data_IF_882373311913
#
_entry.id   IF_882373311913
#
_cell.length_a   1.000
_cell.length_b   1.000
_cell.length_c   1.000
_cell.angle_alpha   90.00
_cell.angle_beta   90.00
_cell.angle_gamma   90.00
#
_symmetry.space_group_name_H-M   'P 1'
#
loop_
_entity.id
_entity.type
_entity.pdbx_description
1 polymer ?
#
# COMPACT_ATOMS: atom_id res chain seq x y z
N UNK A 1 63.73 56.74 -20.98
CA UNK A 1 62.80 57.26 -19.91
C UNK A 1 61.45 56.72 -20.92
N UNK A 2 61.27 55.49 -20.37
CA UNK A 2 60.08 54.62 -21.42
C UNK A 2 59.45 53.49 -20.29
N UNK A 3 59.51 53.72 -19.07
CA UNK A 3 59.81 51.97 -18.45
C UNK A 3 59.17 52.31 -16.84
N UNK A 4 58.60 53.28 -16.54
CA UNK A 4 58.22 53.98 -15.28
C UNK A 4 56.57 54.67 -15.36
N UNK A 5 56.45 54.94 -16.67
CA UNK A 5 54.90 54.93 -16.37
C UNK A 5 53.58 54.17 -16.76
N UNK A 6 54.26 52.72 -17.16
CA UNK A 6 53.24 51.69 -17.21
C UNK A 6 52.74 50.82 -15.95
N UNK A 7 53.74 51.35 -14.93
CA UNK A 7 53.03 50.90 -13.69
C UNK A 7 52.18 51.45 -12.96
N UNK A 8 52.51 52.97 -12.88
CA UNK A 8 51.31 53.46 -12.36
C UNK A 8 49.78 53.23 -12.59
N UNK A 9 49.38 53.09 -13.99
CA UNK A 9 48.48 53.01 -14.25
C UNK A 9 47.07 51.63 -14.17
N UNK A 10 48.41 50.67 -13.91
CA UNK A 10 47.75 49.08 -13.45
C UNK A 10 47.65 48.74 -11.77
N UNK A 11 47.43 49.81 -11.05
CA UNK A 11 47.07 50.08 -9.92
C UNK A 11 45.97 50.59 -9.55
N UNK A 12 45.31 51.68 -10.56
CA UNK A 12 44.26 52.33 -10.01
C UNK A 12 42.84 51.52 -11.03
N UNK A 13 42.50 50.39 -11.13
CA UNK A 13 41.45 50.19 -11.80
C UNK A 13 41.04 48.73 -11.39
N UNK A 14 41.23 48.29 -9.73
CA UNK A 14 40.80 47.22 -9.39
C UNK A 14 40.11 47.21 -8.11
N UNK A 15 39.12 48.35 -8.63
CA UNK A 15 37.95 48.63 -7.11
C UNK A 15 37.02 48.78 -7.39
N UNK A 16 36.08 48.26 -8.47
CA UNK A 16 34.68 47.80 -8.91
C UNK A 16 34.41 46.65 -9.34
N UNK A 17 35.11 45.46 -8.63
CA UNK A 17 34.58 44.38 -8.27
C UNK A 17 33.58 44.40 -7.42
N UNK A 18 32.40 45.31 -7.11
CA UNK A 18 31.66 44.99 -6.21
C UNK A 18 31.21 43.53 -6.40
N UNK A 19 32.11 43.07 -5.64
CA UNK A 19 31.02 41.43 -5.05
C UNK A 19 29.53 41.77 -4.75
N UNK A 20 28.83 40.70 -5.07
CA UNK A 20 27.76 41.04 -5.12
C UNK A 20 27.59 40.71 -3.21
N UNK A 21 26.90 41.39 -2.81
CA UNK A 21 27.14 41.21 -1.16
C UNK A 21 26.03 39.93 -1.14
N UNK A 22 26.89 39.53 -0.48
CA UNK A 22 25.91 37.96 0.06
C UNK A 22 24.65 38.20 0.64
N UNK A 23 23.66 38.03 0.14
CA UNK A 23 22.52 38.40 0.90
C UNK A 23 22.39 37.35 1.51
N UNK A 24 22.41 37.78 3.28
CA UNK A 24 22.25 37.55 3.88
C UNK A 24 21.37 36.24 3.98
N UNK A 25 21.44 34.96 4.61
CA UNK A 25 19.88 33.78 3.94
C UNK A 25 19.24 34.53 5.29
N UNK A 26 17.61 34.45 4.92
CA UNK A 26 16.84 34.95 6.25
C UNK A 26 16.11 34.25 7.01
N UNK A 27 16.24 33.19 6.28
CA UNK A 27 15.25 31.82 6.41
C UNK A 27 15.71 30.59 6.47
N UNK A 28 15.75 29.77 7.03
CA UNK A 28 16.19 28.54 6.85
C UNK A 28 14.84 27.03 6.95
N UNK A 29 14.76 26.53 6.70
CA UNK A 29 13.97 25.38 6.53
C UNK A 29 14.31 24.25 7.68
N UNK A 30 14.22 24.45 8.88
CA UNK A 30 14.97 23.58 9.87
C UNK A 30 14.62 22.41 10.37
N UNK A 31 13.22 22.09 10.22
CA UNK A 31 12.78 20.24 10.30
C UNK A 31 11.33 20.53 9.12
N UNK A 32 11.81 18.98 8.38
CA UNK A 32 10.33 18.42 7.69
C UNK A 32 10.07 17.48 8.48
N UNK A 33 8.90 17.06 9.20
CA UNK A 33 8.22 15.33 9.95
C UNK A 33 8.20 14.84 8.92
N UNK A 34 8.41 13.54 8.39
CA UNK A 34 7.88 12.75 7.32
C UNK A 34 6.57 12.42 7.73
N UNK A 35 5.61 12.44 6.26
CA UNK A 35 4.39 12.10 6.49
C UNK A 35 4.43 10.51 6.21
N UNK A 36 4.14 9.82 7.00
CA UNK A 36 4.28 8.10 6.73
C UNK A 36 2.46 7.51 6.81
N UNK A 37 2.09 7.07 5.71
CA UNK A 37 1.01 6.21 5.37
C UNK A 37 0.77 4.85 6.22
N UNK A 38 2.18 4.34 6.43
CA UNK A 38 2.27 2.77 7.34
C UNK A 38 2.06 1.84 6.21
N UNK A 39 0.81 0.77 6.61
CA UNK A 39 1.00 -0.31 5.88
C UNK A 39 -0.08 -0.21 4.47
N UNK A 40 0.01 -0.16 3.79
CA UNK A 40 -1.09 -0.40 2.81
C UNK A 40 -1.12 -1.64 1.95
N UNK A 41 -1.92 -2.40 1.59
CA UNK A 41 -2.53 -3.18 0.57
C UNK A 41 -3.11 -2.41 -0.23
N UNK A 42 -2.33 -2.98 -1.81
CA UNK A 42 -2.82 -2.22 -3.01
C UNK A 42 -4.07 -2.85 -3.41
N UNK A 43 -4.60 -1.85 -4.24
CA UNK A 43 -5.74 -2.50 -5.15
C UNK A 43 -5.16 -3.29 -6.38
N UNK A 44 -6.11 -4.76 -6.65
CA UNK A 44 -5.47 -5.62 -7.42
C UNK A 44 -5.42 -5.40 -8.72
N UNK A 45 -6.19 -3.94 -9.28
CA UNK A 45 -5.79 -3.61 -10.87
C UNK A 45 -5.91 -2.40 -10.60
N UNK A 46 -5.33 -0.85 -11.04
CA UNK A 46 -5.31 0.55 -10.81
C UNK A 46 -4.81 1.02 -10.27
N UNK A 47 -4.38 2.13 -9.70
CA UNK A 47 -3.75 2.97 -8.90
C UNK A 47 -5.18 3.09 -7.74
N UNK A 48 -4.95 3.71 -6.54
CA UNK A 48 -5.73 3.95 -5.70
C UNK A 48 -4.87 5.41 -4.65
N UNK A 49 -6.30 6.53 -4.23
CA UNK A 49 -5.30 7.77 -3.71
C UNK A 49 -5.88 7.76 -2.49
N UNK A 50 -5.31 8.19 -1.40
CA UNK A 50 -4.90 8.33 -0.11
C UNK A 50 -5.27 9.76 -0.01
N UNK A 51 -5.69 10.36 0.77
CA UNK A 51 -5.35 11.69 0.91
C UNK A 51 -5.55 11.83 2.26
N UNK A 52 -3.95 12.04 3.03
CA UNK A 52 -4.44 12.77 4.26
C UNK A 52 -4.14 14.44 4.84
N UNK A 53 -5.61 14.42 5.94
CA UNK A 53 -5.56 15.60 6.00
C UNK A 53 -4.72 16.22 6.92
N UNK A 54 -4.11 17.73 6.28
CA UNK A 54 -2.92 19.21 6.79
C UNK A 54 -3.40 18.80 8.14
N UNK A 55 -4.47 19.16 8.48
CA UNK A 55 -5.10 19.50 10.14
C UNK A 55 -4.82 18.73 11.17
N UNK A 56 -5.69 17.07 10.52
CA UNK A 56 -5.92 16.01 11.71
C UNK A 56 -4.91 14.67 11.22
N UNK A 57 -4.22 14.96 10.24
CA UNK A 57 -3.45 13.77 10.09
C UNK A 57 -4.10 12.65 9.05
N UNK A 58 -5.60 12.36 9.70
CA UNK A 58 -6.48 11.46 8.78
C UNK A 58 -5.96 10.88 7.86
N UNK A 59 -5.90 9.96 7.17
CA UNK A 59 -5.95 9.31 5.97
C UNK A 59 -7.35 8.55 5.49
N UNK A 60 -7.84 9.42 4.42
CA UNK A 60 -8.99 8.87 3.76
C UNK A 60 -9.03 8.26 2.11
N UNK A 61 -9.71 7.35 1.78
CA UNK A 61 -9.15 7.07 0.32
C UNK A 61 -10.08 7.29 -0.22
N UNK A 62 -9.86 8.31 -1.28
CA UNK A 62 -10.51 9.25 -2.28
C UNK A 62 -10.52 8.48 -3.64
N UNK A 63 -9.97 7.70 -3.91
CA UNK A 63 -10.25 6.37 -5.42
C UNK A 63 -9.58 5.58 -5.22
N UNK A 64 -10.03 4.42 -6.32
CA UNK A 64 -9.38 3.02 -6.35
C UNK A 64 -9.97 1.77 -5.32
N UNK A 65 -9.54 0.78 -4.75
CA UNK A 65 -9.88 -0.22 -4.34
C UNK A 65 -8.69 -0.48 -3.19
N UNK A 66 -7.37 0.09 -3.19
CA UNK A 66 -6.11 -0.18 -1.81
C UNK A 66 -7.20 0.31 -0.57
N UNK A 67 -6.20 -0.08 0.65
CA UNK A 67 -7.14 -0.46 2.02
C UNK A 67 -5.52 -0.16 2.45
N UNK A 68 -5.87 1.15 3.21
CA UNK A 68 -4.57 1.41 4.94
C UNK A 68 -5.13 0.53 5.92
N UNK A 69 -4.31 -0.14 6.27
CA UNK A 69 -4.01 -0.75 7.23
C UNK A 69 -4.08 0.28 9.20
N UNK A 70 -2.64 0.84 8.61
CA UNK A 70 -2.64 2.01 9.52
C UNK A 70 -3.69 2.72 9.72
N UNK A 71 -3.87 3.47 11.18
CA UNK A 71 -4.78 4.08 11.44
C UNK A 71 -4.12 5.80 12.24
N UNK A 72 -2.54 5.72 12.04
CA UNK A 72 -1.41 7.05 12.58
C UNK A 72 -2.46 8.27 11.43
N UNK A 73 -1.84 9.58 12.15
CA UNK A 73 -1.48 10.60 11.50
C UNK A 73 -0.41 9.91 10.27
N UNK A 74 -0.68 10.90 9.28
CA UNK A 74 0.37 10.66 7.59
C UNK A 74 0.56 12.44 7.17
N UNK A 75 0.80 13.59 8.17
CA UNK A 75 0.71 14.96 7.61
C UNK A 75 2.15 14.93 7.94
N UNK A 76 2.57 15.89 7.27
CA UNK A 76 3.89 16.68 7.39
C UNK A 76 3.93 17.44 8.23
N UNK A 77 4.80 18.18 9.04
CA UNK A 77 4.89 19.31 9.75
C UNK A 77 5.97 20.10 9.52
N UNK A 78 6.20 21.38 9.16
CA UNK A 78 7.79 21.96 8.55
C UNK A 78 7.44 22.80 9.27
N UNK A 79 8.80 23.38 9.69
CA UNK A 79 9.37 24.52 10.78
C UNK A 79 10.23 24.83 10.09
N UNK A 80 9.65 26.24 10.03
CA UNK A 80 10.58 27.87 9.01
C UNK A 80 11.07 28.64 10.32
N UNK A 81 12.59 28.85 10.52
CA UNK A 81 13.09 29.61 11.02
C UNK A 81 13.41 31.05 10.45
N UNK A 82 13.51 32.31 11.12
CA UNK A 82 13.87 32.97 10.36
C UNK A 82 15.30 34.24 11.93
N UNK A 83 16.22 34.44 11.08
CA UNK A 83 17.11 34.97 11.58
C UNK A 83 17.42 36.04 12.09
N UNK A 84 18.06 36.88 13.26
CA UNK A 84 18.07 38.01 13.62
C UNK A 84 17.97 39.23 12.68
N UNK A 85 16.94 39.36 11.55
CA UNK A 85 17.59 40.79 10.30
C UNK A 85 15.94 41.54 10.57
N UNK A 86 16.00 42.72 9.67
CA UNK A 86 14.84 43.59 9.38
C UNK A 86 13.70 42.94 8.88
N UNK A 87 13.80 42.21 7.76
CA UNK A 87 13.09 41.27 7.00
C UNK A 87 12.45 40.40 7.75
N UNK A 88 12.61 39.89 8.44
CA UNK A 88 11.63 38.62 9.27
C UNK A 88 10.56 39.37 10.00
N UNK A 89 10.55 40.22 9.99
CA UNK A 89 9.00 41.37 10.54
C UNK A 89 8.48 41.89 9.99
N UNK A 90 9.14 42.28 8.70
CA UNK A 90 8.54 43.26 7.66
C UNK A 90 8.19 42.21 6.28
N UNK A 91 8.52 40.84 6.04
CA UNK A 91 8.22 40.34 4.56
C UNK A 91 8.02 39.42 5.02
N UNK A 92 7.15 38.69 4.04
CA UNK A 92 6.31 37.62 3.84
C UNK A 92 7.30 36.14 3.74
N UNK A 93 7.41 34.92 3.85
CA UNK A 93 8.09 34.18 3.64
C UNK A 93 7.46 33.52 2.56
N UNK A 94 7.97 33.40 1.17
CA UNK A 94 7.72 32.44 0.19
C UNK A 94 8.29 30.83 0.51
N UNK A 95 7.57 30.15 0.61
CA UNK A 95 7.81 29.02 0.67
C UNK A 95 7.66 28.13 -0.93
N UNK A 96 8.04 27.79 -2.04
CA UNK A 96 8.05 26.78 -2.36
C UNK A 96 8.40 25.10 -2.10
N UNK A 97 6.80 24.61 -2.73
CA UNK A 97 6.69 22.88 -2.36
C UNK A 97 6.80 22.42 -4.31
N UNK A 98 8.08 21.51 -4.13
CA UNK A 98 8.35 20.73 -5.70
C UNK A 98 8.59 19.45 -5.49
N UNK A 99 8.38 19.10 -6.41
CA UNK A 99 8.75 16.94 -6.41
C UNK A 99 10.06 17.14 -6.26
N UNK A 100 10.73 15.89 -5.71
CA UNK A 100 12.07 15.93 -5.34
C UNK A 100 12.13 14.46 -5.19
N UNK A 101 13.18 14.02 -6.12
CA UNK A 101 13.84 12.67 -6.08
C UNK A 101 12.98 11.78 -7.15
N UNK A 102 13.02 10.94 -6.90
CA UNK A 102 12.20 9.45 -8.06
C UNK A 102 11.43 8.38 -7.03
N UNK A 103 9.98 8.82 -6.96
CA UNK A 103 9.20 7.36 -6.27
C UNK A 103 10.03 6.38 -6.37
N UNK A 104 9.93 5.23 -5.12
CA UNK A 104 10.30 4.01 -5.24
C UNK A 104 9.59 3.32 -4.54
N UNK A 105 8.91 1.86 -5.08
CA UNK A 105 8.11 1.10 -4.99
C UNK A 105 6.32 1.62 -5.65
N UNK A 106 6.06 1.20 -5.17
CA UNK A 106 4.34 1.32 -5.30
C UNK A 106 3.87 2.79 -5.16
N UNK A 107 4.56 3.84 -4.69
CA UNK A 107 4.09 5.28 -4.67
C UNK A 107 4.43 5.54 -5.92
N UNK A 108 3.53 6.67 -6.25
CA UNK A 108 3.87 7.73 -7.48
C UNK A 108 3.64 8.84 -6.76
N UNK A 109 4.39 9.77 -7.23
CA UNK A 109 4.34 11.74 -7.08
C UNK A 109 3.29 11.99 -6.35
N UNK A 110 3.05 12.80 -5.57
CA UNK A 110 1.53 13.58 -5.00
C UNK A 110 1.37 14.25 -6.12
N UNK A 111 -0.20 14.16 -5.95
CA UNK A 111 -1.22 14.96 -6.85
C UNK A 111 -1.60 15.89 -6.43
N UNK A 112 -1.69 16.14 -5.17
CA UNK A 112 -2.56 17.57 -4.21
C UNK A 112 -2.28 17.38 -3.34
N UNK A 113 -1.88 18.62 -2.40
CA UNK A 113 -1.59 19.17 -0.98
C UNK A 113 -2.56 19.51 -0.72
N UNK A 114 -2.93 19.28 0.91
CA UNK A 114 -3.38 19.84 1.67
C UNK A 114 -2.93 20.95 2.56
N UNK A 115 -3.06 21.95 3.25
CA UNK A 115 -2.66 23.14 4.11
C UNK A 115 -2.88 23.28 5.80
N UNK A 116 -2.26 23.24 6.62
CA UNK A 116 -3.15 24.22 7.63
C UNK A 116 -2.10 24.73 8.68
N UNK A 117 -2.56 25.19 9.13
CA UNK A 117 -1.93 26.26 10.22
C UNK A 117 -1.69 25.70 10.96
N UNK A 118 -0.30 25.85 11.72
CA UNK A 118 0.47 25.51 13.12
C UNK A 118 0.43 26.55 13.66
N UNK A 119 2.04 27.10 13.83
CA UNK A 119 1.97 28.30 14.59
C UNK A 119 2.45 29.66 13.40
N UNK A 120 2.71 29.21 12.45
CA UNK A 120 2.85 30.43 11.03
C UNK A 120 1.03 30.41 10.57
N UNK A 121 1.10 31.66 10.49
CA UNK A 121 -0.36 31.76 9.83
C UNK A 121 0.12 31.89 8.30
N UNK A 122 -0.54 30.76 7.47
CA UNK A 122 -0.74 30.50 6.14
C UNK A 122 -1.72 32.13 5.49
N UNK A 123 -1.07 33.07 4.29
CA UNK A 123 -1.81 33.41 3.38
C UNK A 123 -2.39 33.29 2.28
N UNK A 124 -1.69 32.44 1.94
CA UNK A 124 -2.11 32.35 -0.07
C UNK A 124 -1.40 31.24 -0.20
N UNK A 125 -2.19 30.20 -0.96
CA UNK A 125 -0.97 29.08 -2.07
C UNK A 125 -1.45 28.90 -2.93
N UNK A 126 -0.74 28.99 -3.86
CA UNK A 126 -1.32 28.40 -5.46
C UNK A 126 -0.33 28.28 -6.32
N UNK A 127 -0.93 26.86 -7.12
CA UNK A 127 0.34 26.34 -8.05
C UNK A 127 0.77 27.52 -9.14
N UNK A 128 1.92 27.10 -9.12
CA UNK A 128 3.02 27.95 -9.89
C UNK A 128 3.31 27.33 -11.00
N UNK A 129 3.06 25.73 -11.58
CA UNK A 129 3.52 25.15 -12.69
C UNK A 129 4.23 23.96 -11.95
N UNK A 130 4.90 23.97 -12.08
CA UNK A 130 5.94 22.38 -11.23
C UNK A 130 5.75 22.20 -10.38
N UNK A 131 5.85 23.79 -9.40
CA UNK A 131 5.39 23.77 -7.92
C UNK A 131 4.51 24.89 -7.66
N UNK A 132 4.21 24.75 -6.06
CA UNK A 132 3.69 25.07 -5.46
C UNK A 132 4.24 26.36 -4.29
N UNK A 133 3.92 27.68 -4.62
CA UNK A 133 4.15 28.41 -3.44
C UNK A 133 2.98 29.15 -2.56
N UNK A 134 3.52 28.89 -1.02
CA UNK A 134 2.99 29.29 0.01
C UNK A 134 3.45 30.04 0.54
N UNK A 135 2.65 31.44 0.64
CA UNK A 135 3.19 33.02 1.56
C UNK A 135 2.58 32.68 2.53
N UNK A 136 3.69 32.13 3.92
CA UNK A 136 3.28 32.73 5.15
C UNK A 136 3.85 34.49 5.51
N UNK A 137 2.54 34.51 6.40
CA UNK A 137 3.49 35.98 7.09
C UNK A 137 4.65 35.95 8.01
N UNK A 138 4.48 37.15 8.12
CA UNK A 138 6.20 37.21 8.78
C UNK A 138 6.87 36.75 9.91
N UNK A 139 7.76 35.50 9.83
CA UNK A 139 8.25 35.42 11.10
C UNK A 139 8.79 36.20 11.96
N UNK A 140 8.80 36.09 13.17
CA UNK A 140 9.47 37.01 14.33
C UNK A 140 10.98 36.75 14.36
N UNK A 141 11.75 37.57 14.50
CA UNK A 141 13.23 38.10 15.30
C UNK A 141 13.44 36.41 15.50
N UNK A 142 14.75 35.87 15.17
CA UNK A 142 15.21 34.62 16.00
C UNK A 142 13.85 33.89 16.60
N UNK A 143 12.95 33.49 15.97
CA UNK A 143 12.07 32.42 16.06
C UNK A 143 11.60 31.56 14.62
N UNK A 144 10.91 30.41 15.35
CA UNK A 144 10.41 29.33 14.45
C UNK A 144 9.05 29.22 14.53
N UNK A 145 8.61 28.83 13.26
CA UNK A 145 7.07 28.65 13.23
C UNK A 145 7.09 27.38 11.54
N UNK A 146 5.73 26.71 12.16
CA UNK A 146 5.33 25.69 11.88
C UNK A 146 4.02 25.92 10.98
N UNK A 147 4.15 25.27 9.48
CA UNK A 147 2.64 24.46 9.08
C UNK A 147 2.76 23.20 8.32
N UNK A 148 1.36 22.63 8.51
CA UNK A 148 1.19 21.34 8.38
C UNK A 148 0.53 21.55 6.84
N UNK A 149 1.19 20.08 6.13
CA UNK A 149 0.63 19.62 4.85
C UNK A 149 0.39 18.18 4.87
N UNK A 150 -0.74 18.11 4.47
CA UNK A 150 -1.46 16.79 4.33
C UNK A 150 -1.15 16.39 2.30
N UNK A 151 -1.62 15.55 2.04
CA UNK A 151 -1.13 14.77 0.60
C UNK A 151 -2.22 13.72 -0.03
N UNK A 152 -2.66 14.14 -1.14
CA UNK A 152 -3.15 12.98 -2.08
C UNK A 152 -1.86 11.98 -2.71
N UNK A 153 -1.42 11.09 -2.13
CA UNK A 153 -0.99 10.37 -2.64
C UNK A 153 -1.53 8.77 -3.52
N UNK A 154 -0.42 8.71 -4.67
CA UNK A 154 -1.52 7.41 -5.26
C UNK A 154 -0.65 6.37 -5.38
N UNK A 155 -1.10 5.50 -5.21
CA UNK A 155 -0.39 4.44 -4.74
C UNK A 155 -0.91 2.79 -6.08
N UNK A 156 -0.04 2.47 -6.94
CA UNK A 156 0.02 1.72 -8.29
C UNK A 156 -0.28 0.21 -7.13
N UNK A 157 -1.20 0.04 -8.37
CA UNK A 157 -1.89 -1.61 -8.21
C UNK A 157 -1.35 -2.52 -8.67
N UNK A 158 -1.95 -3.89 -7.78
CA UNK A 158 -0.65 -4.95 -8.51
C UNK A 158 -0.42 -5.53 -9.86
N UNK A 159 -1.05 -4.80 -10.92
CA UNK A 159 -1.38 -5.17 -11.82
C UNK A 159 0.11 -4.12 -12.70
N UNK A 160 0.84 -3.49 -11.60
CA UNK A 160 1.85 -2.70 -11.91
C UNK A 160 3.51 -3.81 -11.65
N UNK A 161 4.49 -3.23 -12.28
CA UNK A 161 5.68 -3.73 -12.52
C UNK A 161 5.93 -3.18 -11.41
N UNK A 162 5.70 -2.42 -10.26
CA UNK A 162 6.69 -1.78 -9.15
C UNK A 162 6.86 -2.90 -7.69
N UNK A 163 7.76 -3.22 -7.46
CA UNK A 163 7.98 -4.05 -6.35
C UNK A 163 7.10 -3.46 -5.32
N UNK A 164 6.84 -4.21 -4.67
CA UNK A 164 5.93 -4.32 -3.19
C UNK A 164 7.23 -4.44 -2.08
N UNK A 165 6.54 -3.73 -1.10
CA UNK A 165 7.86 -3.19 0.25
C UNK A 165 7.96 -2.08 0.75
N UNK A 166 8.67 -1.56 1.16
CA UNK A 166 9.23 -0.10 1.94
C UNK A 166 9.07 0.99 0.27
N UNK A 167 8.06 1.93 0.44
CA UNK A 167 7.90 2.63 -0.68
C UNK A 167 8.08 4.43 -0.04
N UNK A 168 8.53 4.84 -1.10
CA UNK A 168 9.29 6.28 -0.83
C UNK A 168 8.44 7.50 -2.07
N UNK A 169 8.12 8.72 -1.38
CA UNK A 169 7.62 9.47 -2.45
C UNK A 169 8.37 10.96 -1.74
N UNK A 170 9.10 11.92 -2.80
CA UNK A 170 9.82 13.03 -2.20
C UNK A 170 9.50 14.36 -2.07
N UNK A 171 9.40 15.24 -1.55
CA UNK A 171 9.44 16.44 -2.09
C UNK A 171 10.24 17.48 -1.29
N UNK A 172 10.62 18.75 -2.06
CA UNK A 172 11.27 19.87 -1.58
C UNK A 172 11.04 20.82 -1.26
N UNK A 173 10.90 21.58 -0.21
CA UNK A 173 10.77 22.88 0.62
C UNK A 173 11.84 23.75 0.21
N UNK A 174 11.20 25.06 0.05
CA UNK A 174 12.69 26.20 -0.03
C UNK A 174 11.31 27.07 0.33
N UNK A 175 12.61 27.83 1.78
CA UNK A 175 12.14 28.86 1.85
C UNK A 175 12.71 30.24 1.32
N UNK A 176 12.30 31.26 0.95
CA UNK A 176 12.83 32.53 0.67
C UNK A 176 11.93 33.69 0.92
N UNK A 177 12.69 34.90 0.60
CA UNK A 177 12.06 36.09 0.63
C UNK A 177 11.22 36.46 -0.33
N UNK A 178 10.26 36.48 -0.65
CA UNK A 178 9.01 36.68 -1.63
C UNK A 178 9.85 38.06 -2.95
N UNK A 179 10.81 38.89 -2.30
CA UNK A 179 11.82 39.80 -3.10
C UNK A 179 12.64 39.51 -3.50
N UNK A 180 13.43 37.85 -3.11
CA UNK A 180 14.39 37.50 -3.71
C UNK A 180 15.54 37.78 -2.48
N UNK A 181 16.68 36.91 -2.24
CA UNK A 181 17.42 36.42 -1.46
C UNK A 181 18.21 35.44 -1.20
N UNK A 182 18.76 34.95 -0.16
CA UNK A 182 19.25 33.95 -0.14
C UNK A 182 18.11 33.20 0.78
N UNK A 183 17.92 31.55 -0.05
CA UNK A 183 16.82 30.41 0.30
C UNK A 183 17.72 29.29 0.46
N UNK A 184 16.88 28.70 1.77
CA UNK A 184 16.99 27.47 2.08
C UNK A 184 16.41 26.26 1.68
N UNK A 185 16.43 25.48 1.90
CA UNK A 185 15.56 24.15 1.26
C UNK A 185 15.93 23.04 2.08
N UNK A 186 15.01 21.95 2.29
CA UNK A 186 15.07 20.20 2.53
C UNK A 186 13.94 19.79 2.22
N UNK A 187 14.71 18.13 2.04
CA UNK A 187 13.42 17.36 1.55
C UNK A 187 12.83 16.54 2.50
N UNK A 188 11.65 16.14 2.27
CA UNK A 188 10.67 15.78 3.19
C UNK A 188 10.19 14.72 2.71
N UNK A 189 10.03 13.60 3.39
CA UNK A 189 9.70 12.34 2.78
C UNK A 189 7.75 11.95 3.00
N UNK A 190 7.55 10.96 2.02
CA UNK A 190 6.24 10.63 2.46
C UNK A 190 6.74 9.31 2.23
N UNK A 191 6.31 8.10 3.36
CA UNK A 191 6.78 6.75 3.52
C UNK A 191 5.07 6.11 3.01
N UNK A 192 5.20 4.44 2.99
CA UNK A 192 4.63 3.28 2.88
C UNK A 192 4.88 2.59 3.07
N UNK A 193 4.47 1.20 3.48
CA UNK A 193 4.76 -0.25 2.96
C UNK A 193 3.98 -0.47 2.79
N UNK A 194 3.69 -0.77 1.10
CA UNK A 194 2.40 -1.58 0.15
C UNK A 194 3.15 -2.81 -0.23
N UNK A 195 2.02 -3.50 0.18
CA UNK A 195 1.82 -5.24 -0.24
C UNK A 195 0.67 -5.54 -1.31
N UNK A 196 1.06 -6.82 -1.74
CA UNK A 196 0.10 -7.39 -2.56
C UNK A 196 -1.32 -7.64 -1.94
N UNK A 197 -2.59 -7.44 -2.50
CA UNK A 197 -4.14 -8.16 -2.54
C UNK A 197 -4.03 -9.75 -1.97
N UNK A 198 -4.26 -10.00 -1.16
CA UNK A 198 -4.91 -11.39 -0.65
C UNK A 198 -5.71 -12.03 -1.96
N UNK A 199 -5.99 -12.94 -2.41
CA UNK A 199 -6.89 -13.31 -3.38
C UNK A 199 -6.85 -15.67 -3.03
N UNK A 200 -7.54 -15.96 -3.43
CA UNK A 200 -8.28 -17.21 -3.25
C UNK A 200 -8.80 -17.57 -4.89
N UNK A 201 -8.06 -18.49 -5.58
CA UNK A 201 -9.14 -18.95 -7.03
C UNK A 201 -9.02 -20.54 -6.90
N UNK A 202 -9.98 -20.95 -7.16
CA UNK A 202 -10.46 -22.20 -7.84
C UNK A 202 -10.29 -22.97 -8.63
N UNK A 203 -9.28 -23.90 -8.72
CA UNK A 203 -8.79 -24.24 -9.82
C UNK A 203 -9.40 -25.51 -10.24
N UNK A 204 -9.83 -26.17 -9.00
CA UNK A 204 -10.55 -27.71 -9.31
C UNK A 204 -11.95 -27.93 -8.52
N UNK A 205 -12.79 -28.53 -8.73
CA UNK A 205 -14.21 -28.47 -7.89
C UNK A 205 -13.93 -29.96 -7.04
N UNK A 206 -14.47 -29.81 -6.04
CA UNK A 206 -14.91 -31.52 -5.32
C UNK A 206 -16.08 -31.85 -5.91
N UNK A 207 -15.30 -33.17 -6.32
CA UNK A 207 -16.21 -34.10 -6.91
C UNK A 207 -15.90 -35.29 -6.39
N UNK A 208 -17.13 -36.04 -5.48
CA UNK A 208 -16.67 -37.29 -4.73
C UNK A 208 -16.84 -38.71 -6.33
N UNK A 209 -17.52 -38.33 -7.00
CA UNK A 209 -17.97 -39.31 -8.45
C UNK A 209 -18.88 -40.18 -8.23
N UNK A 210 -19.48 -40.85 -8.98
CA UNK A 210 -20.29 -41.87 -8.54
C UNK A 210 -20.31 -43.50 -7.96
N UNK A 211 -21.12 -43.72 -6.98
CA UNK A 211 -20.96 -44.97 -6.59
C UNK A 211 -22.43 -46.08 -6.18
N UNK A 212 -22.67 -47.21 -6.26
CA UNK A 212 -23.78 -47.80 -5.69
C UNK A 212 -23.94 -47.76 -4.01
N UNK A 213 -25.49 -48.07 -4.05
CA UNK A 213 -25.66 -47.77 -2.62
C UNK A 213 -25.00 -48.97 -2.25
N UNK A 214 -25.30 -49.21 -0.59
CA UNK A 214 -24.68 -50.25 0.01
C UNK A 214 -26.48 -51.42 -0.27
N UNK A 215 -26.31 -52.48 -0.10
CA UNK A 215 -27.51 -53.89 -0.54
C UNK A 215 -28.15 -53.53 1.06
N UNK A 216 -27.36 -53.90 1.73
CA UNK A 216 -27.57 -53.41 3.23
C UNK A 216 -26.36 -52.73 4.14
N UNK A 217 -27.07 -52.42 5.79
CA UNK A 217 -25.71 -51.43 6.64
C UNK A 217 -25.20 -50.24 6.05
N UNK A 218 -24.20 -49.99 6.11
CA UNK A 218 -23.45 -48.62 6.05
C UNK A 218 -22.34 -49.07 5.49
N UNK A 219 -21.82 -47.31 4.76
CA UNK A 219 -20.55 -47.61 4.10
C UNK A 219 -19.90 -46.17 4.09
N UNK A 220 -19.05 -46.14 3.49
CA UNK A 220 -18.47 -44.80 3.30
C UNK A 220 -17.63 -44.57 2.11
N UNK A 221 -18.08 -42.86 1.08
CA UNK A 221 -17.27 -42.65 0.27
C UNK A 221 -16.20 -41.83 0.75
N UNK A 222 -14.78 -42.16 0.10
CA UNK A 222 -13.98 -41.80 0.90
C UNK A 222 -13.08 -40.65 0.16
N UNK A 223 -12.67 -39.17 -0.09
CA UNK A 223 -11.79 -39.18 -1.27
C UNK A 223 -10.89 -38.19 -0.47
N UNK A 224 -9.64 -38.40 -0.42
CA UNK A 224 -8.84 -37.53 0.45
C UNK A 224 -8.40 -36.26 -0.47
N UNK A 225 -7.31 -35.28 0.40
CA UNK A 225 -7.14 -33.74 -0.59
C UNK A 225 -6.24 -34.35 -1.72
N UNK A 226 -5.85 -35.54 -1.41
CA UNK A 226 -4.68 -36.36 -2.58
C UNK A 226 -5.06 -36.27 -3.94
N UNK A 227 -6.44 -36.25 -3.76
CA UNK A 227 -7.43 -37.45 -5.20
C UNK A 227 -7.58 -38.96 -5.02
N UNK A 228 -7.42 -39.20 -3.96
CA UNK A 228 -7.48 -40.83 -3.68
C UNK A 228 -8.60 -40.98 -3.60
N UNK A 229 -9.53 -41.96 -3.83
CA UNK A 229 -10.88 -42.13 -3.80
C UNK A 229 -10.84 -43.86 -3.60
N UNK A 230 -12.10 -43.78 -2.28
CA UNK A 230 -12.23 -45.50 -1.46
C UNK A 230 -13.08 -45.35 -1.09
N UNK A 231 -14.05 -46.90 -1.43
CA UNK A 231 -15.19 -47.23 -0.86
C UNK A 231 -15.47 -48.50 -0.02
N UNK A 232 -16.48 -48.23 0.83
CA UNK A 232 -16.95 -49.17 1.93
C UNK A 232 -18.08 -49.64 2.11
N UNK A 233 -18.67 -50.48 2.53
CA UNK A 233 -19.44 -51.15 2.51
C UNK A 233 -20.15 -52.28 1.32
N UNK A 234 -21.18 -53.12 2.18
CA UNK A 234 -21.73 -54.40 1.25
C UNK A 234 -22.66 -54.05 0.05
N UNK A 235 -21.48 -54.54 -1.41
CA UNK A 235 -22.17 -54.46 -2.93
C UNK A 235 -21.95 -52.76 -3.27
N UNK A 236 -20.97 -52.34 -2.51
CA UNK A 236 -20.39 -51.14 -3.01
C UNK A 236 -19.20 -51.18 -3.45
N UNK A 237 -19.61 -50.76 -4.83
CA UNK A 237 -18.59 -50.03 -6.19
C UNK A 237 -18.88 -48.87 -6.34
N UNK A 238 -17.30 -48.10 -6.40
CA UNK A 238 -17.10 -47.41 -7.86
C UNK A 238 -17.22 -47.00 -8.70
N UNK A 239 -17.74 -46.06 -9.38
CA UNK A 239 -17.82 -46.03 -11.01
C UNK A 239 -16.87 -45.26 -11.69
N UNK A 240 -15.91 -45.17 -12.76
CA UNK A 240 -15.14 -44.49 -13.35
C UNK A 240 -15.59 -43.57 -13.96
N UNK A 241 -16.67 -43.08 -13.97
CA UNK A 241 -17.65 -41.68 -14.26
C UNK A 241 -18.30 -41.66 -13.88
N UNK A 242 -19.30 -40.49 -13.12
CA UNK A 242 -17.89 -39.20 -13.00
C UNK A 242 -16.48 -39.63 -12.42
N UNK A 243 -15.60 -39.24 -12.52
CA UNK A 243 -14.12 -39.32 -12.15
C UNK A 243 -14.06 -38.24 -10.56
N UNK A 244 -13.39 -38.80 -9.92
CA UNK A 244 -13.48 -38.43 -8.59
C UNK A 244 -12.21 -37.16 -8.55
N UNK A 245 -12.48 -36.11 -8.17
CA UNK A 245 -11.41 -34.97 -8.09
C UNK A 245 -11.60 -34.17 -7.24
N UNK A 246 -10.53 -34.18 -6.18
CA UNK A 246 -10.23 -33.28 -4.13
C UNK A 246 -10.42 -31.98 -5.21
N UNK A 247 -11.48 -30.74 -4.16
CA UNK A 247 -11.24 -29.28 -4.88
C UNK A 247 -10.00 -28.99 -4.57
N UNK A 248 -9.47 -28.23 -5.13
CA UNK A 248 -8.36 -27.53 -5.58
C UNK A 248 -8.12 -25.86 -5.25
N UNK A 249 -7.66 -25.12 -4.68
CA UNK A 249 -7.46 -23.61 -4.62
C UNK A 249 -6.29 -22.99 -4.35
N UNK A 250 -5.94 -22.09 -5.21
CA UNK A 250 -4.49 -21.14 -5.12
C UNK A 250 -4.76 -20.07 -4.28
N UNK A 251 -4.03 -19.86 -3.37
CA UNK A 251 -4.03 -18.49 -2.50
C UNK A 251 -2.97 -18.03 -2.89
N UNK A 252 -3.12 -16.80 -3.22
CA UNK A 252 -1.90 -15.99 -3.74
C UNK A 252 -1.64 -14.31 -2.76
N UNK A 253 -0.71 -13.82 -2.75
CA UNK A 253 -0.72 -12.31 -2.26
C UNK A 253 0.65 -11.85 -2.12
N UNK A 254 1.34 -11.10 -1.19
CA UNK A 254 2.40 -10.89 -0.72
C UNK A 254 3.30 -12.26 0.24
N UNK A 255 4.75 -12.23 -0.73
CA UNK A 255 5.49 -13.39 -0.54
C UNK A 255 5.67 -13.27 0.96
N UNK A 256 5.86 -14.52 2.08
CA UNK A 256 6.14 -14.34 2.66
C UNK A 256 5.65 -13.96 4.33
N UNK A 257 4.29 -13.37 3.57
CA UNK A 257 3.20 -13.31 4.45
C UNK A 257 2.31 -14.41 5.30
N UNK A 258 2.23 -13.80 6.48
CA UNK A 258 1.47 -15.02 6.83
C UNK A 258 0.09 -14.87 6.95
N UNK A 259 -1.14 -15.89 6.75
CA UNK A 259 -2.01 -15.84 6.32
C UNK A 259 -3.55 -17.01 6.86
N UNK A 260 -4.08 -16.80 7.18
CA UNK A 260 -5.60 -17.80 7.48
C UNK A 260 -6.32 -18.71 6.42
N UNK A 261 -5.99 -19.87 6.30
CA UNK A 261 -7.62 -20.32 5.28
C UNK A 261 -8.12 -20.99 5.82
N UNK A 262 -9.96 -20.55 6.13
CA UNK A 262 -10.58 -21.72 6.14
C UNK A 262 -11.50 -22.12 5.79
N UNK A 263 -11.31 -23.41 5.80
CA UNK A 263 -12.08 -24.52 5.04
C UNK A 263 -13.53 -24.64 5.97
N UNK A 264 -14.71 -25.17 5.78
CA UNK A 264 -15.50 -25.41 6.68
C UNK A 264 -15.45 -27.21 6.64
N UNK A 265 -15.42 -27.53 7.78
CA UNK A 265 -15.65 -28.92 8.45
C UNK A 265 -16.42 -29.93 7.53
N UNK A 266 -17.70 -29.03 7.06
CA UNK A 266 -18.92 -30.27 6.61
C UNK A 266 -19.78 -29.36 4.78
N UNK A 267 -20.19 -30.39 4.47
CA UNK A 267 -20.94 -29.48 3.56
C UNK A 267 -22.10 -30.06 3.41
N UNK A 268 -23.27 -29.49 3.22
CA UNK A 268 -24.74 -30.60 2.95
C UNK A 268 -24.69 -30.77 1.39
N UNK A 269 -24.74 -31.85 0.51
CA UNK A 269 -24.90 -32.02 -0.48
C UNK A 269 -26.30 -32.40 -0.86
N UNK A 270 -27.13 -31.72 -1.71
CA UNK A 270 -28.89 -31.70 -2.14
C UNK A 270 -28.92 -32.35 -2.93
N UNK A 271 -29.81 -33.20 -3.35
CA UNK A 271 -30.50 -33.50 -4.43
C UNK A 271 -31.98 -33.87 -4.10
N UNK A 272 -32.79 -34.43 -5.62
CA UNK A 272 -34.10 -34.11 -5.86
C UNK A 272 -34.65 -35.29 -4.95
N UNK A 273 -34.13 -36.27 -4.34
CA UNK A 273 -34.50 -37.62 -3.58
C UNK A 273 -34.54 -36.84 -2.13
N UNK A 274 -33.49 -36.44 -1.64
CA UNK A 274 -33.01 -35.76 -0.20
C UNK A 274 -31.94 -34.87 -0.12
N UNK A 275 -30.59 -34.89 0.85
CA UNK A 275 -29.64 -34.26 1.10
C UNK A 275 -28.89 -35.34 1.93
N UNK A 276 -27.64 -35.38 1.64
CA UNK A 276 -26.54 -36.39 2.50
C UNK A 276 -25.47 -35.26 3.36
N UNK A 277 -24.97 -35.03 4.45
CA UNK A 277 -23.40 -34.47 4.85
C UNK A 277 -22.46 -35.02 4.42
N UNK A 278 -21.34 -34.23 3.57
CA UNK A 278 -19.99 -35.08 3.51
C UNK A 278 -19.37 -33.70 4.65
N UNK A 279 -18.45 -35.10 5.35
CA UNK A 279 -17.36 -34.37 6.29
C UNK A 279 -16.52 -34.12 5.49
N UNK A 280 -15.93 -33.04 5.53
CA UNK A 280 -14.57 -32.17 4.71
C UNK A 280 -13.45 -32.63 5.34
N UNK A 281 -12.27 -32.97 4.34
CA UNK A 281 -10.83 -32.56 5.02
C UNK A 281 -10.17 -32.18 3.98
N UNK A 282 -9.05 -31.25 4.45
CA UNK A 282 -8.33 -30.35 3.93
C UNK A 282 -6.06 -30.73 3.88
N UNK A 283 -5.84 -30.29 3.23
CA UNK A 283 -4.48 -29.28 3.09
C UNK A 283 -4.51 -28.11 2.88
N UNK A 284 -3.69 -27.52 3.80
CA UNK A 284 -3.28 -26.20 3.32
C UNK A 284 -4.33 -25.10 4.08
N UNK A 285 -5.55 -25.56 4.90
CA UNK A 285 -6.54 -24.70 5.87
C UNK A 285 -5.52 -24.60 7.22
N UNK A 286 -6.32 -23.80 7.79
CA UNK A 286 -5.41 -22.99 9.34
C UNK A 286 -4.49 -21.97 8.87
N UNK A 287 -3.34 -21.84 9.52
CA UNK A 287 -2.38 -20.95 9.71
C UNK A 287 -1.47 -21.10 8.73
N UNK A 288 -0.86 -20.32 7.54
CA UNK A 288 0.01 -20.86 6.33
C UNK A 288 0.94 -19.39 6.39
N UNK A 289 1.66 -19.74 5.60
CA UNK A 289 2.95 -18.46 5.25
C UNK A 289 3.12 -18.81 3.79
N UNK A 290 2.79 -17.53 2.97
CA UNK A 290 3.19 -17.56 1.41
C UNK A 290 4.73 -17.96 1.20
N UNK A 291 4.58 -18.72 0.05
CA UNK A 291 5.97 -18.65 -0.76
C UNK A 291 6.62 -17.73 -0.98
N UNK A 292 7.98 -17.48 -1.30
CA UNK A 292 8.95 -16.06 -1.44
C UNK A 292 8.95 -15.46 -0.42
N UNK A 293 9.35 -13.98 -0.78
CA UNK A 293 9.58 -13.02 0.66
C UNK A 293 8.97 -11.60 0.19
N UNK A 294 8.68 -11.02 0.94
CA UNK A 294 8.32 -9.67 0.94
C UNK A 294 9.28 -8.78 -0.13
N UNK A 295 8.30 -8.37 -1.46
CA UNK A 295 9.00 -7.95 -2.43
C UNK A 295 8.32 -8.48 -4.06
N UNK A 296 8.07 -9.72 -3.18
CA UNK A 296 7.63 -10.86 -4.28
C UNK A 296 6.05 -11.51 -3.99
N UNK A 297 5.52 -11.82 -5.64
CA UNK A 297 4.06 -12.85 -5.11
C UNK A 297 4.74 -14.02 -4.23
N UNK A 298 3.41 -14.27 -3.71
CA UNK A 298 3.60 -15.66 -3.04
C UNK A 298 1.95 -16.27 -3.07
N UNK A 299 2.33 -17.60 -2.90
CA UNK A 299 1.32 -18.86 -3.17
C UNK A 299 0.63 -19.87 -2.12
N UNK A 300 0.51 -20.36 -1.97
CA UNK A 300 0.07 -21.30 -0.93
C UNK A 300 -1.35 -22.39 -1.79
N UNK A 301 -1.43 -23.64 -1.71
CA UNK A 301 -2.13 -24.54 -2.16
C UNK A 301 -2.79 -24.91 -1.16
N UNK A 302 -4.43 -25.08 -1.35
CA UNK A 302 -5.46 -25.60 -0.44
C UNK A 302 -6.30 -26.98 -1.32
N UNK A 303 -5.90 -27.97 -0.85
CA UNK A 303 -6.74 -29.13 -1.10
C UNK A 303 -7.73 -29.37 -0.59
N UNK A 304 -9.11 -29.85 -1.17
CA UNK A 304 -10.06 -30.19 -0.24
C UNK A 304 -10.75 -31.62 -0.25
N UNK A 305 -10.58 -32.57 0.63
CA UNK A 305 -11.43 -34.07 0.21
C UNK A 305 -12.25 -34.12 1.37
N UNK A 306 -12.95 -35.43 1.28
CA UNK A 306 -13.72 -35.33 2.72
C UNK A 306 -14.08 -37.19 2.51
N UNK A 307 -15.72 -36.93 3.50
CA UNK A 307 -16.18 -38.22 3.44
C UNK A 307 -17.66 -38.06 3.41
N UNK A 308 -18.27 -39.07 2.57
CA UNK A 308 -19.98 -39.19 2.22
C UNK A 308 -20.42 -40.69 3.34
N UNK A 309 -21.06 -40.66 4.03
CA UNK A 309 -22.07 -41.73 4.50
C UNK A 309 -22.49 -41.96 3.48
N UNK A 310 -22.67 -43.26 3.32
CA UNK A 310 -23.60 -44.30 2.48
C UNK A 310 -24.69 -45.43 3.60
N UNK A 311 -25.84 -44.97 3.05
CA UNK A 311 -26.61 -46.36 3.77
C UNK A 311 -27.82 -46.77 2.74
N UNK A 312 -27.88 -48.12 3.30
CA UNK A 312 -29.58 -48.75 2.52
C UNK A 312 -30.28 -48.04 2.60
N UNK A 313 -30.39 -46.96 3.18
CA UNK A 313 -31.55 -45.94 3.13
C UNK A 313 -30.97 -44.11 2.74
N UNK A 314 -30.06 -44.47 1.98
CA UNK A 314 -29.46 -43.02 1.06
C UNK A 314 -30.10 -42.75 -0.15
N UNK A 315 -30.89 -41.51 0.37
CA UNK A 315 -31.43 -41.02 -1.39
C UNK A 315 -30.26 -41.02 -2.74
N UNK A 316 -31.19 -41.89 -3.33
CA UNK A 316 -30.52 -42.19 -4.86
C UNK A 316 -30.32 -40.74 -5.99
N UNK A 317 -28.99 -40.31 -6.54
CA UNK A 317 -29.44 -39.30 -7.48
C UNK A 317 -27.93 -38.73 -7.40
N UNK A 318 -28.21 -37.66 -8.46
CA UNK A 318 -26.90 -36.77 -8.06
C UNK A 318 -26.96 -35.40 -7.12
N UNK A 319 -25.99 -35.33 -5.69
CA UNK A 319 -26.09 -34.42 -4.41
C UNK A 319 -25.15 -33.70 -5.42
N UNK A 320 -25.56 -32.33 -4.94
CA UNK A 320 -24.73 -30.89 -5.12
C UNK A 320 -24.30 -30.42 -3.60
N UNK A 321 -23.46 -29.40 -3.33
CA UNK A 321 -23.54 -28.61 -2.35
C UNK A 321 -22.40 -27.34 -2.98
N UNK A 322 -22.20 -26.00 -2.25
CA UNK A 322 -21.55 -25.35 -2.39
C UNK A 322 -20.12 -25.30 -1.08
N UNK A 323 -19.24 -25.21 -1.35
CA UNK A 323 -18.21 -25.31 -0.47
C UNK A 323 -17.39 -23.90 -0.27
N UNK A 324 -17.40 -22.89 0.78
CA UNK A 324 -16.98 -21.85 0.58
C UNK A 324 -15.86 -21.58 1.65
N UNK A 325 -14.66 -21.52 0.58
CA UNK A 325 -13.07 -21.09 1.19
C UNK A 325 -12.68 -19.79 1.51
N UNK A 326 -12.23 -19.20 2.65
CA UNK A 326 -11.75 -18.04 2.85
C UNK A 326 -10.58 -18.00 3.23
N UNK A 327 -10.07 -16.56 2.78
CA UNK A 327 -8.68 -16.19 2.74
C UNK A 327 -8.42 -14.85 3.67
N UNK A 328 -7.12 -14.60 4.84
CA UNK A 328 -7.47 -13.24 5.16
C UNK A 328 -5.77 -13.34 5.72
N UNK A 329 -5.27 -11.95 5.20
CA UNK A 329 -4.07 -11.94 6.42
C UNK A 329 -3.95 -11.90 7.93
N UNK A 330 -2.71 -12.48 8.30
CA UNK A 330 -3.03 -12.20 9.81
C UNK A 330 -2.18 -11.25 10.53
#
# INVERSE_FOLDING_TARGET
MLRLILAALMLLSASLYAGSAAQAQSYSVDTITDANFGDIVSAASGQSVFRSSATSGGVTLVSGSGVRLSGTAANAVVTISCSNTNACNSTNVQVQLSLAGTPSGRLAYITAISLANGTASITSAFSAGSYIVINLAPIPRSSARTFLIGFDLPVDGNDSADPTGNAVSSYLITAQRASGGGADSLVGNILAKVIRPISIAKTQDLQFGSVTRPSSGSGTLTLTPGGVASVTGTNVRRFPTPAATAAQFTVSGEGGQAVTVSVPSSVTLSGSSGSVTATLTNTGGGAQVLSGSTGSAGSAQVNVGGTVPLSGSSALGTFTGTVTVTVQYN
#
